data_IF_909315460034
#
_entry.id   IF_909315460034
#
_cell.length_a   1.000
_cell.length_b   1.000
_cell.length_c   1.000
_cell.angle_alpha   90.00
_cell.angle_beta   90.00
_cell.angle_gamma   90.00
#
_symmetry.space_group_name_H-M   'P 1'
#
loop_
_entity.id
_entity.type
_entity.pdbx_description
1 polymer ?
#
# COMPACT_ATOMS: atom_id res chain seq x y z
N UNK A 1 -6.54 -16.98 -7.24
CA UNK A 1 -7.22 -15.49 -6.82
C UNK A 1 -7.68 -16.17 -5.30
N UNK A 2 -7.45 -15.29 -4.10
CA UNK A 2 -7.75 -15.31 -3.06
C UNK A 2 -8.96 -14.67 -2.86
N UNK A 3 -9.39 -15.51 -1.86
CA UNK A 3 -11.19 -14.69 -1.44
C UNK A 3 -10.57 -14.48 0.46
N UNK A 4 -11.18 -13.36 0.62
CA UNK A 4 -10.96 -12.42 1.92
C UNK A 4 -12.48 -12.15 2.02
N UNK A 5 -13.09 -12.33 3.31
CA UNK A 5 -14.38 -11.50 3.95
C UNK A 5 -14.02 -10.89 5.06
N UNK A 6 -14.73 -10.01 5.16
CA UNK A 6 -14.52 -8.52 5.84
C UNK A 6 -15.84 -8.04 6.68
N UNK A 7 -16.03 -7.75 8.39
CA UNK A 7 -16.88 -7.08 8.66
C UNK A 7 -16.77 -5.57 8.04
N UNK A 8 -17.43 -5.04 7.08
CA UNK A 8 -17.10 -3.50 6.94
C UNK A 8 -17.64 -2.42 8.00
N UNK A 9 -18.49 -2.56 8.73
CA UNK A 9 -18.94 -2.03 10.26
C UNK A 9 -17.89 -2.07 11.14
N UNK A 10 -17.57 -3.86 11.64
CA UNK A 10 -16.28 -3.71 12.62
C UNK A 10 -15.22 -2.66 12.23
N UNK A 11 -14.43 -3.29 10.65
CA UNK A 11 -13.42 -2.72 10.29
C UNK A 11 -13.47 -0.71 9.85
N UNK A 12 -14.39 -0.35 10.28
CA UNK A 12 -14.69 1.01 10.14
C UNK A 12 -14.11 1.65 11.84
N UNK A 13 -15.08 0.67 12.58
CA UNK A 13 -14.15 1.22 14.12
C UNK A 13 -12.88 0.66 14.54
N UNK A 14 -12.73 -0.36 13.89
CA UNK A 14 -10.82 -0.51 14.07
C UNK A 14 -9.72 0.47 13.66
N UNK A 15 -9.82 0.83 12.85
CA UNK A 15 -9.59 1.56 12.24
C UNK A 15 -9.63 2.71 12.68
N UNK A 16 -10.52 3.36 13.06
CA UNK A 16 -10.93 4.47 14.30
C UNK A 16 -10.22 4.22 15.42
N UNK A 17 -10.04 3.24 15.88
CA UNK A 17 -9.83 2.85 17.19
C UNK A 17 -7.53 3.17 16.61
N UNK A 18 -7.43 2.44 15.83
CA UNK A 18 -6.02 2.92 15.09
C UNK A 18 -5.59 3.78 15.30
N UNK A 19 -6.04 4.60 14.47
CA UNK A 19 -5.88 5.95 13.64
C UNK A 19 -5.94 7.04 14.54
N UNK A 20 -6.67 6.86 15.81
CA UNK A 20 -7.22 8.24 16.87
C UNK A 20 -7.98 8.61 16.84
N UNK A 21 -9.63 8.24 17.55
CA UNK A 21 -10.85 8.95 16.77
C UNK A 21 -10.64 9.97 17.06
N UNK A 22 -10.00 11.05 18.09
CA UNK A 22 -9.67 12.41 18.28
C UNK A 22 -9.33 13.16 17.27
N UNK A 23 -8.12 12.42 16.37
CA UNK A 23 -7.32 12.86 15.09
C UNK A 23 -8.33 12.90 14.07
N UNK A 24 -8.88 11.93 13.91
CA UNK A 24 -9.93 11.96 12.89
C UNK A 24 -10.97 13.07 13.17
N UNK A 25 -11.59 13.30 13.90
CA UNK A 25 -12.62 14.20 14.41
C UNK A 25 -11.98 15.78 14.34
N UNK A 26 -10.87 15.94 14.51
CA UNK A 26 -10.25 17.55 14.33
C UNK A 26 -10.21 17.76 12.48
N UNK A 27 -9.29 16.21 11.88
CA UNK A 27 -9.26 16.20 10.11
C UNK A 27 -11.30 16.68 9.77
N UNK A 28 -11.86 16.32 10.35
CA UNK A 28 -13.19 16.78 9.98
C UNK A 28 -14.04 18.29 9.77
N UNK A 29 -13.36 18.64 11.06
CA UNK A 29 -13.72 20.33 11.43
C UNK A 29 -12.49 20.74 10.03
N UNK A 30 -11.73 20.45 10.01
CA UNK A 30 -10.35 21.30 9.07
C UNK A 30 -11.21 20.92 7.94
N UNK A 31 -12.18 19.56 7.03
CA UNK A 31 -12.43 19.57 6.33
C UNK A 31 -13.99 20.76 6.04
N UNK A 32 -14.40 20.99 6.85
CA UNK A 32 -16.16 21.35 7.69
C UNK A 32 -15.23 22.77 7.15
N UNK A 33 -14.20 23.67 7.46
CA UNK A 33 -13.61 24.86 7.52
C UNK A 33 -13.44 25.41 6.69
N UNK A 34 -12.20 24.37 6.10
CA UNK A 34 -12.27 25.01 4.90
C UNK A 34 -12.54 25.21 3.71
N UNK A 35 -14.06 24.41 3.47
CA UNK A 35 -15.18 24.90 2.99
C UNK A 35 -16.40 25.75 3.48
N UNK A 36 -15.68 26.90 4.14
CA UNK A 36 -16.37 27.79 4.77
C UNK A 36 -17.92 27.54 5.25
N UNK A 37 -17.97 26.40 6.26
CA UNK A 37 -19.06 25.38 6.57
C UNK A 37 -20.31 25.32 5.37
N UNK A 38 -19.16 25.09 4.08
CA UNK A 38 -20.37 24.47 2.97
C UNK A 38 -20.02 22.92 2.77
N UNK A 39 -19.25 22.40 3.54
CA UNK A 39 -18.24 21.22 3.62
C UNK A 39 -19.81 20.07 4.33
N UNK A 40 -20.25 19.48 3.80
CA UNK A 40 -21.30 18.27 4.31
C UNK A 40 -21.10 17.34 3.01
N UNK A 41 -22.64 16.18 3.71
CA UNK A 41 -22.63 15.16 2.65
C UNK A 41 -22.57 15.10 1.83
N UNK A 42 -22.27 14.51 0.40
CA UNK A 42 -22.60 14.37 -0.73
C UNK A 42 -22.31 15.26 -1.58
N UNK A 43 -21.47 16.25 -0.98
CA UNK A 43 -20.80 17.48 -1.73
C UNK A 43 -19.46 17.15 -2.13
N UNK A 44 -18.79 17.49 -3.39
CA UNK A 44 -17.04 17.65 -3.94
C UNK A 44 -16.46 18.24 -2.98
N UNK A 45 -15.53 17.33 -2.47
CA UNK A 45 -14.43 18.11 -1.30
C UNK A 45 -13.26 17.91 -2.24
N UNK A 46 -12.13 18.83 -2.31
CA UNK A 46 -10.75 18.80 -2.79
C UNK A 46 -10.10 18.39 -1.81
N UNK A 47 -9.97 16.94 -1.11
CA UNK A 47 -9.52 16.93 -0.07
C UNK A 47 -7.71 17.05 -0.42
N UNK A 48 -7.43 16.95 -1.56
CA UNK A 48 -5.72 17.31 -1.69
C UNK A 48 -5.26 19.08 -1.30
N UNK A 49 -6.18 19.76 -1.95
CA UNK A 49 -6.19 21.07 -1.18
C UNK A 49 -6.14 20.90 -0.20
N UNK A 50 -7.00 21.05 0.88
CA UNK A 50 -7.02 20.74 2.14
C UNK A 50 -5.74 20.27 2.72
N UNK A 51 -5.22 19.32 2.31
CA UNK A 51 -3.72 18.77 2.68
C UNK A 51 -4.54 17.73 3.42
N UNK A 52 -5.73 16.97 2.91
CA UNK A 52 -6.18 15.83 4.09
C UNK A 52 -5.42 15.22 3.50
N UNK A 53 -4.94 13.77 4.82
CA UNK A 53 -4.43 12.71 4.47
C UNK A 53 -5.00 11.45 3.67
N UNK A 54 -4.93 11.01 2.98
CA UNK A 54 -5.15 9.95 1.92
C UNK A 54 -6.30 8.72 2.51
N UNK A 55 -5.78 8.35 3.73
CA UNK A 55 -6.39 7.73 4.80
C UNK A 55 -7.70 8.30 5.49
N UNK A 56 -7.71 9.70 5.67
CA UNK A 56 -8.59 9.98 6.23
C UNK A 56 -10.04 10.70 5.30
N UNK A 57 -9.39 10.33 3.64
CA UNK A 57 -10.26 10.89 2.26
C UNK A 57 -11.75 9.15 2.50
N UNK A 58 -10.03 8.40 2.45
CA UNK A 58 -10.65 6.74 2.42
C UNK A 58 -11.98 6.58 3.78
N UNK A 59 -11.36 6.71 4.88
CA UNK A 59 -12.80 6.89 6.14
C UNK A 59 -13.42 7.69 6.04
N UNK A 60 -13.59 8.86 5.58
CA UNK A 60 -14.53 9.55 5.59
C UNK A 60 -15.95 9.50 5.05
N UNK A 61 -15.22 9.00 3.38
CA UNK A 61 -16.35 8.05 2.49
C UNK A 61 -16.86 6.81 2.60
N UNK A 62 -16.26 6.05 3.46
CA UNK A 62 -16.61 5.35 3.76
C UNK A 62 -18.22 4.92 4.98
N UNK A 63 -17.59 5.92 6.01
CA UNK A 63 -18.69 6.77 6.78
C UNK A 63 -19.66 7.15 6.46
N UNK A 64 -19.66 7.96 4.99
CA UNK A 64 -20.89 8.77 4.46
C UNK A 64 -21.70 7.37 3.54
N UNK A 65 -21.22 5.86 3.32
CA UNK A 65 -21.70 5.16 2.39
C UNK A 65 -22.25 4.37 3.56
N UNK A 66 -21.65 4.45 4.79
CA UNK A 66 -22.24 3.36 5.54
C UNK A 66 -23.55 4.07 6.47
N UNK A 67 -23.25 5.56 6.63
CA UNK A 67 -24.49 6.02 6.89
C UNK A 67 -25.86 6.34 6.13
N UNK A 68 -25.77 6.15 4.75
CA UNK A 68 -26.47 6.15 3.90
C UNK A 68 -27.29 4.87 3.67
N UNK A 69 -26.33 3.37 3.53
CA UNK A 69 -26.98 2.45 3.74
C UNK A 69 -27.95 2.21 5.18
N UNK A 70 -27.59 2.43 6.08
CA UNK A 70 -28.53 2.90 7.19
C UNK A 70 -29.43 3.18 7.32
N UNK A 71 -29.77 4.67 6.97
CA UNK A 71 -30.76 5.52 5.98
C UNK A 71 -31.34 5.19 5.27
N UNK A 72 -31.54 4.02 3.59
CA UNK A 72 -32.09 3.52 3.09
C UNK A 72 -32.08 1.92 3.38
N UNK A 73 -31.87 1.29 4.04
CA UNK A 73 -32.82 0.43 5.51
C UNK A 73 -32.01 -1.03 4.46
N UNK A 74 -30.71 -0.32 3.98
CA UNK A 74 -29.62 -1.69 3.30
C UNK A 74 -29.24 -1.65 2.17
N UNK A 75 -28.68 -2.10 1.63
CA UNK A 75 -27.46 -2.11 0.50
C UNK A 75 -26.17 -2.54 0.27
N UNK A 76 -25.67 -3.00 -0.70
CA UNK A 76 -23.98 -3.05 -0.71
C UNK A 76 -23.14 -2.24 -0.28
N UNK A 77 -22.23 -2.87 0.75
CA UNK A 77 -20.97 -1.70 0.96
C UNK A 77 -20.36 -1.39 -0.43
N UNK A 78 -20.75 -0.05 -0.23
CA UNK A 78 -19.53 1.12 -1.58
C UNK A 78 -18.01 0.74 -1.51
N UNK A 79 -17.70 1.80 -2.52
CA UNK A 79 -16.14 1.51 -2.83
C UNK A 79 -15.16 1.91 -1.87
N UNK A 80 -16.00 3.05 -0.69
CA UNK A 80 -14.52 3.20 0.21
C UNK A 80 -15.12 2.47 1.32
N UNK A 81 -15.88 1.75 1.49
CA UNK A 81 -16.25 0.79 2.86
C UNK A 81 -15.26 -0.11 2.92
N UNK A 82 -15.68 -0.70 1.47
CA UNK A 82 -14.45 -2.00 0.96
C UNK A 82 -13.01 -1.66 1.33
N UNK A 83 -13.03 -0.53 0.85
CA UNK A 83 -11.52 -0.22 1.03
C UNK A 83 -10.80 -0.20 2.46
N UNK A 84 -11.78 0.73 3.09
CA UNK A 84 -11.52 0.54 4.75
C UNK A 84 -11.15 -1.02 5.54
N UNK A 85 -12.19 -1.72 5.03
CA UNK A 85 -12.17 -2.96 5.19
C UNK A 85 -10.88 -3.67 4.32
N UNK A 86 -10.75 -3.85 3.77
CA UNK A 86 -9.39 -3.98 2.90
C UNK A 86 -8.25 -4.04 4.32
N UNK A 87 -8.33 -2.14 4.40
CA UNK A 87 -7.10 -1.45 4.98
C UNK A 87 -6.67 -2.25 6.17
N UNK A 88 -8.03 -2.52 7.29
CA UNK A 88 -8.25 -2.48 8.74
C UNK A 88 -7.83 -4.62 8.79
N UNK A 89 -8.24 -5.10 7.36
CA UNK A 89 -7.63 -6.77 7.38
C UNK A 89 -6.46 -6.59 6.90
N UNK A 90 -5.47 -5.49 6.72
CA UNK A 90 -4.27 -5.92 6.40
C UNK A 90 -3.17 -5.25 7.76
N UNK A 91 -3.65 -4.52 8.93
CA UNK A 91 -2.95 -3.87 9.80
C UNK A 91 -3.47 -5.42 10.77
N UNK A 92 -4.01 -6.25 10.90
CA UNK A 92 -4.62 -7.26 11.96
C UNK A 92 -3.68 -8.06 11.69
N UNK A 93 -2.80 -8.80 10.54
CA UNK A 93 -1.42 -9.49 10.70
C UNK A 93 -0.36 -8.85 10.86
N UNK A 94 -0.05 -7.74 11.02
CA UNK A 94 1.20 -6.46 11.24
C UNK A 94 1.25 -5.88 12.49
N UNK A 95 0.28 -6.21 13.55
CA UNK A 95 -0.01 -5.52 14.97
C UNK A 95 1.31 -5.48 15.89
N UNK A 96 1.55 -6.86 15.52
CA UNK A 96 3.05 -7.29 16.82
C UNK A 96 4.30 -7.03 15.48
N UNK A 97 3.76 -6.27 14.21
CA UNK A 97 5.51 -6.26 13.54
C UNK A 97 6.43 -4.79 13.99
N UNK A 98 7.68 -5.31 14.25
CA UNK A 98 8.21 -4.16 14.83
C UNK A 98 8.44 -2.55 13.95
N UNK A 99 8.05 -1.52 14.19
CA UNK A 99 7.67 -0.38 13.56
C UNK A 99 7.02 -0.09 12.71
N UNK A 100 5.36 -0.57 13.02
CA UNK A 100 4.33 -0.58 12.87
C UNK A 100 3.83 0.82 13.22
N UNK A 101 3.86 0.82 14.25
CA UNK A 101 3.47 2.43 14.93
C UNK A 101 4.00 3.99 14.35
N UNK A 102 4.79 3.59 13.95
CA UNK A 102 5.43 4.56 12.90
C UNK A 102 4.91 4.78 12.10
N UNK A 103 4.71 3.62 11.01
CA UNK A 103 3.58 3.63 9.90
C UNK A 103 2.42 3.93 9.97
N UNK A 104 2.11 4.14 11.08
CA UNK A 104 0.70 4.22 11.29
C UNK A 104 0.60 5.55 11.52
N UNK A 105 1.69 6.46 12.04
CA UNK A 105 1.98 7.72 11.82
C UNK A 105 2.45 8.36 10.85
N UNK A 106 3.25 7.75 9.61
CA UNK A 106 3.40 7.70 8.42
C UNK A 106 2.06 7.76 7.43
N UNK A 107 1.46 6.94 7.73
CA UNK A 107 -0.17 7.09 7.38
C UNK A 107 -1.03 8.36 7.40
N UNK A 108 -1.11 9.36 8.59
CA UNK A 108 -1.20 10.41 8.99
C UNK A 108 -1.02 11.60 8.05
N UNK A 109 0.32 11.37 7.59
CA UNK A 109 0.69 12.11 6.57
C UNK A 109 0.52 12.85 5.11
N UNK A 110 0.08 13.70 4.74
CA UNK A 110 -0.75 13.74 3.86
C UNK A 110 -0.01 13.37 2.47
N UNK A 111 1.48 13.55 2.76
CA UNK A 111 2.66 13.24 1.38
C UNK A 111 2.78 11.86 1.24
N UNK A 112 2.53 10.93 2.46
CA UNK A 112 2.85 9.34 2.40
C UNK A 112 1.71 8.65 2.60
N UNK A 113 0.54 9.18 3.11
CA UNK A 113 -0.55 8.43 3.59
C UNK A 113 -1.12 7.09 2.31
N UNK A 114 -0.95 7.65 1.04
CA UNK A 114 -0.92 6.55 0.14
C UNK A 114 -0.41 5.53 -0.35
N UNK A 115 0.91 6.05 -0.83
CA UNK A 115 2.20 4.97 -0.23
C UNK A 115 1.98 3.98 0.85
N UNK A 116 2.29 4.00 1.91
CA UNK A 116 1.74 3.95 3.29
C UNK A 116 0.70 2.97 3.24
N UNK A 117 -0.46 3.40 2.64
CA UNK A 117 -1.34 2.18 2.82
C UNK A 117 -1.11 0.78 1.64
N UNK A 118 -0.64 1.23 0.62
CA UNK A 118 0.24 0.35 -0.50
C UNK A 118 1.13 -0.53 0.00
N UNK A 119 2.03 0.53 1.15
CA UNK A 119 3.36 -0.49 1.83
C UNK A 119 3.06 -1.87 2.72
N UNK A 120 1.31 -1.40 3.39
CA UNK A 120 1.28 -2.19 4.27
C UNK A 120 0.27 -3.10 3.91
N UNK A 121 -0.48 -3.17 2.65
CA UNK A 121 -1.36 -3.88 1.52
C UNK A 121 -0.34 -5.09 1.55
N UNK A 122 0.96 -4.61 0.95
CA UNK A 122 2.18 -5.64 0.29
C UNK A 122 2.66 -6.35 1.96
N UNK A 123 3.12 -5.58 2.73
CA UNK A 123 3.45 -6.06 4.14
C UNK A 123 2.68 -7.42 4.70
N UNK A 124 1.08 -6.83 4.67
CA UNK A 124 0.15 -8.11 5.03
C UNK A 124 0.43 -9.06 4.37
N UNK A 125 0.44 -8.99 2.90
CA UNK A 125 0.72 -10.57 1.91
C UNK A 125 1.85 -11.23 2.51
N UNK A 126 2.46 -10.69 2.89
CA UNK A 126 4.13 -11.18 3.42
C UNK A 126 3.62 -12.11 4.55
N UNK A 127 3.02 -10.97 5.66
CA UNK A 127 2.83 -11.67 6.56
C UNK A 127 2.03 -12.69 6.90
N UNK A 128 0.64 -12.95 5.92
CA UNK A 128 -0.07 -14.04 5.73
C UNK A 128 0.70 -15.32 5.11
N UNK A 129 1.76 -14.91 4.66
CA UNK A 129 2.19 -16.11 4.15
C UNK A 129 3.59 -16.90 5.39
N UNK A 130 3.63 -16.43 6.47
CA UNK A 130 4.37 -16.51 7.97
C UNK A 130 5.71 -15.77 7.61
N UNK A 131 5.70 -14.75 6.62
CA UNK A 131 7.12 -14.00 6.82
C UNK A 131 7.09 -12.95 7.92
N UNK A 132 8.04 -13.14 8.57
CA UNK A 132 8.62 -11.78 10.05
C UNK A 132 8.66 -10.56 8.84
N UNK A 133 7.88 -9.09 9.17
CA UNK A 133 7.94 -7.72 8.30
C UNK A 133 9.09 -6.90 9.55
N UNK A 134 9.52 -6.08 9.17
CA UNK A 134 10.18 -5.40 10.18
C UNK A 134 10.25 -4.21 9.27
N UNK A 135 9.48 -2.78 9.70
CA UNK A 135 9.75 -1.38 9.38
C UNK A 135 10.55 -0.39 9.93
N UNK A 136 11.48 -1.00 11.22
CA UNK A 136 12.27 -0.41 11.78
C UNK A 136 13.72 0.18 10.90
N UNK A 137 13.90 -0.77 9.83
CA UNK A 137 15.14 -1.17 9.09
C UNK A 137 15.54 0.17 8.06
N UNK A 138 14.59 1.21 8.42
CA UNK A 138 14.61 2.75 7.18
C UNK A 138 15.43 3.15 7.42
N UNK A 139 16.92 3.39 8.30
CA UNK A 139 18.10 3.71 8.53
C UNK A 139 19.02 3.64 7.41
N UNK A 140 18.59 2.73 6.57
CA UNK A 140 19.50 2.38 5.04
C UNK A 140 19.62 3.12 4.31
N UNK A 141 18.22 4.11 4.29
CA UNK A 141 18.40 5.04 2.43
C UNK A 141 18.77 5.79 3.04
N UNK A 142 19.00 6.83 4.35
CA UNK A 142 19.98 8.16 4.52
C UNK A 142 21.37 7.97 4.09
N UNK A 143 21.97 6.36 3.95
CA UNK A 143 22.88 6.41 3.56
C UNK A 143 23.84 6.27 1.99
N UNK A 144 22.54 6.47 1.65
CA UNK A 144 22.66 6.20 -0.26
C UNK A 144 22.99 7.15 -0.19
N UNK A 145 24.27 7.34 -0.86
CA UNK A 145 24.55 9.02 -1.68
C UNK A 145 24.04 9.28 -2.46
N UNK A 146 23.20 9.93 -2.68
CA UNK A 146 21.93 10.36 -3.87
C UNK A 146 20.68 10.01 -3.85
N UNK A 147 20.37 9.48 -3.04
CA UNK A 147 19.41 8.83 -2.87
C UNK A 147 18.71 9.77 -1.11
N UNK A 148 19.02 10.82 -0.68
CA UNK A 148 18.84 11.40 0.45
C UNK A 148 17.64 11.90 0.26
N UNK A 149 16.45 11.27 1.17
CA UNK A 149 14.71 11.31 1.51
C UNK A 149 14.34 11.20 0.19
N UNK A 150 13.85 10.32 -0.92
CA UNK A 150 13.10 10.58 -2.00
C UNK A 150 12.07 10.76 -1.14
N UNK A 151 11.04 11.47 -0.40
CA UNK A 151 9.56 11.03 -0.02
C UNK A 151 8.76 9.93 -0.57
N UNK A 152 8.51 9.98 -1.86
CA UNK A 152 8.23 8.59 -2.15
C UNK A 152 8.50 7.09 -2.16
N UNK A 153 9.33 6.87 -1.68
CA UNK A 153 9.95 5.99 -1.50
C UNK A 153 9.82 5.11 0.09
N UNK A 154 8.91 4.07 0.36
CA UNK A 154 9.04 3.24 1.67
C UNK A 154 9.44 1.66 1.45
N UNK A 155 10.54 1.76 2.64
CA UNK A 155 10.96 0.39 2.51
C UNK A 155 10.46 -0.60 3.89
N UNK A 156 10.60 -1.63 3.62
CA UNK A 156 10.33 -2.73 4.81
C UNK A 156 11.12 -3.75 4.26
N UNK A 157 11.33 -5.14 5.33
CA UNK A 157 12.04 -6.29 4.96
C UNK A 157 11.25 -7.55 5.74
N UNK A 158 11.00 -8.26 4.59
CA UNK A 158 10.67 -9.28 4.96
C UNK A 158 11.73 -10.43 5.12
N UNK A 159 11.19 -11.31 6.59
CA UNK A 159 12.38 -12.47 6.62
C UNK A 159 11.36 -14.17 6.93
N UNK A 160 12.25 -15.19 6.04
CA UNK A 160 11.00 -16.16 6.11
C UNK A 160 12.88 -17.53 6.45
N UNK A 161 12.48 -17.75 7.84
CA UNK A 161 14.16 -18.55 8.19
C UNK A 161 15.80 -18.03 7.30
N UNK A 162 16.06 -18.32 6.49
CA UNK A 162 17.43 -18.23 6.09
C UNK A 162 17.65 -16.82 5.30
N UNK A 163 15.95 -17.20 4.54
CA UNK A 163 15.84 -15.90 3.57
C UNK A 163 15.70 -14.41 3.87
N UNK A 164 16.39 -13.77 3.35
CA UNK A 164 15.45 -12.06 3.79
C UNK A 164 15.46 -11.35 2.66
N UNK A 165 14.92 -10.41 2.45
CA UNK A 165 14.47 -9.54 1.43
C UNK A 165 13.97 -8.08 1.73
N UNK A 166 14.70 -7.02 1.31
CA UNK A 166 14.04 -5.85 1.02
C UNK A 166 12.89 -5.32 0.03
N UNK A 167 11.98 -4.66 0.57
CA UNK A 167 10.92 -4.49 -0.33
C UNK A 167 10.79 -3.27 -0.33
N UNK A 168 11.11 -2.38 -1.29
CA UNK A 168 11.26 -1.10 -2.05
C UNK A 168 9.40 -0.74 -2.48
N UNK A 169 8.85 -0.28 -1.42
CA UNK A 169 7.47 0.46 -1.86
C UNK A 169 7.91 2.00 -2.70
N UNK A 170 7.53 1.90 -4.34
CA UNK A 170 7.09 3.30 -4.61
C UNK A 170 5.77 3.57 -5.30
N UNK A 171 5.46 4.68 -5.27
CA UNK A 171 4.34 4.91 -6.06
C UNK A 171 4.77 5.56 -7.87
N UNK A 172 4.16 5.65 -8.77
CA UNK A 172 4.51 5.72 -10.30
C UNK A 172 3.83 7.39 -10.42
N UNK A 173 2.87 7.57 -9.14
CA UNK A 173 2.69 9.10 -9.82
C UNK A 173 3.13 9.87 -10.53
N UNK A 174 2.61 10.93 -11.75
CA UNK A 174 3.49 11.48 -12.15
C UNK A 174 3.95 12.70 -11.75
N UNK A 175 4.20 13.24 -10.49
CA UNK A 175 4.81 14.03 -9.83
C UNK A 175 5.89 13.30 -9.12
N UNK A 176 6.11 12.21 -9.43
CA UNK A 176 6.96 11.91 -8.49
C UNK A 176 8.18 11.41 -9.80
N UNK A 177 9.32 11.69 -9.88
CA UNK A 177 10.74 10.95 -10.67
C UNK A 177 10.96 9.46 -10.66
N UNK A 178 10.54 8.67 -11.96
CA UNK A 178 11.01 7.31 -11.72
C UNK A 178 12.37 7.31 -11.83
N UNK A 179 13.03 7.93 -12.44
CA UNK A 179 14.54 7.88 -12.22
C UNK A 179 14.91 7.99 -11.42
N UNK A 180 14.62 8.35 -10.49
CA UNK A 180 15.00 8.63 -9.05
C UNK A 180 14.86 7.34 -8.17
N UNK A 181 13.45 7.22 -8.28
CA UNK A 181 12.99 5.61 -7.95
C UNK A 181 13.93 4.65 -8.52
N UNK A 182 14.17 4.49 -9.79
CA UNK A 182 15.01 3.72 -10.32
C UNK A 182 16.23 3.13 -9.82
N UNK A 183 16.91 4.68 -9.41
CA UNK A 183 18.12 4.51 -9.39
C UNK A 183 18.50 4.62 -7.50
N UNK A 184 17.63 4.63 -6.76
CA UNK A 184 17.52 4.07 -5.57
C UNK A 184 17.07 2.86 -5.52
N UNK A 185 16.43 2.28 -5.89
CA UNK A 185 15.83 0.95 -5.75
C UNK A 185 17.49 0.01 -6.47
N UNK A 186 18.15 0.26 -7.44
CA UNK A 186 19.46 -0.15 -8.05
C UNK A 186 20.32 -0.09 -7.29
N UNK A 187 20.30 0.87 -6.32
CA UNK A 187 21.76 1.68 -5.41
C UNK A 187 21.06 1.20 -4.11
N UNK A 188 19.80 0.31 -3.66
CA UNK A 188 19.82 0.34 -2.43
C UNK A 188 20.61 -0.64 -1.88
N UNK A 189 21.34 -0.75 -0.76
CA UNK A 189 22.30 -1.57 0.24
C UNK A 189 21.69 -3.10 -0.10
N UNK A 190 22.22 -3.88 -0.62
CA UNK A 190 22.02 -5.35 -0.84
C UNK A 190 23.64 -5.56 0.00
N UNK A 191 22.98 -6.52 1.47
CA UNK A 191 24.30 -7.59 2.34
C UNK A 191 25.06 -7.87 1.32
N UNK A 192 25.52 -7.89 0.12
CA UNK A 192 26.37 -8.77 -0.44
C UNK A 192 27.44 -7.88 -0.92
N UNK A 193 27.76 -6.70 -0.30
CA UNK A 193 28.94 -6.36 -0.68
C UNK A 193 30.25 -6.62 0.78
N UNK A 194 29.51 -6.65 1.73
CA UNK A 194 30.64 -7.15 2.89
C UNK A 194 30.40 -8.33 3.35
N UNK A 195 30.83 -9.62 2.57
CA UNK A 195 31.02 -10.97 2.89
C UNK A 195 32.07 -11.20 3.00
N UNK A 196 32.74 -10.05 3.89
CA UNK A 196 34.38 -10.39 4.45
C UNK A 196 34.38 -10.88 5.16
N UNK A 197 33.95 -10.96 6.23
CA UNK A 197 33.93 -11.59 7.89
C UNK A 197 32.78 -11.99 8.47
N UNK A 198 32.63 -13.52 7.67
CA UNK A 198 32.71 -14.37 8.68
C UNK A 198 31.24 -14.95 9.86
N UNK A 199 30.28 -13.91 9.45
CA UNK A 199 29.13 -14.02 9.64
C UNK A 199 28.05 -14.32 8.77
N UNK A 200 26.97 -15.08 8.90
CA UNK A 200 25.93 -15.78 7.64
C UNK A 200 25.74 -14.35 7.04
N UNK A 201 26.04 -14.17 5.93
CA UNK A 201 26.17 -13.39 5.07
C UNK A 201 24.39 -13.76 4.17
N UNK A 202 23.19 -13.95 4.89
CA UNK A 202 21.80 -14.06 4.41
C UNK A 202 21.82 -13.16 3.37
N UNK A 203 22.06 -13.55 1.91
CA UNK A 203 21.88 -12.82 0.73
C UNK A 203 20.60 -12.21 1.02
N UNK A 204 20.48 -11.00 1.11
CA UNK A 204 19.54 -9.89 1.39
C UNK A 204 19.25 -9.81 -0.76
N UNK A 205 17.84 -10.38 -0.80
CA UNK A 205 17.12 -10.14 -2.32
C UNK A 205 16.50 -8.55 -2.16
N UNK A 206 16.33 -7.72 -3.22
CA UNK A 206 16.13 -6.28 -3.17
C UNK A 206 14.60 -7.03 -4.21
N UNK A 207 13.51 -6.04 -4.03
CA UNK A 207 12.50 -6.24 -4.84
C UNK A 207 11.82 -4.58 -4.69
N UNK A 208 11.56 -4.17 -6.01
CA UNK A 208 10.84 -3.03 -6.27
C UNK A 208 9.49 -3.41 -6.44
N UNK A 209 8.24 -2.74 -5.12
CA UNK A 209 6.84 -2.46 -5.32
C UNK A 209 6.39 -1.32 -5.78
N UNK A 210 6.11 -1.32 -7.43
CA UNK A 210 5.53 -0.28 -7.68
C UNK A 210 3.90 -0.22 -7.92
N UNK A 211 3.45 1.07 -7.52
CA UNK A 211 2.17 0.85 -7.65
C UNK A 211 1.60 2.15 -8.67
N UNK A 212 0.68 1.55 -9.90
CA UNK A 212 1.13 2.30 -11.26
C UNK A 212 -0.60 2.84 -11.53
N UNK A 213 -1.44 3.15 -10.15
CA UNK A 213 -3.30 3.94 -11.04
C UNK A 213 -3.40 4.37 -9.74
N UNK A 214 -4.19 5.40 -9.57
CA UNK A 214 -4.68 6.19 -8.75
C UNK A 214 -6.36 4.83 -8.39
N UNK A 215 -6.32 4.78 -7.27
CA UNK A 215 -7.73 4.41 -6.47
C UNK A 215 -8.64 4.20 -7.43
N UNK A 216 -9.80 3.03 -7.00
CA UNK A 216 -10.82 2.56 -7.61
C UNK A 216 -11.35 2.33 -8.91
N UNK A 217 -11.08 3.56 -10.04
CA UNK A 217 -10.99 2.84 -11.25
C UNK A 217 -10.32 2.26 -11.96
N UNK A 218 -9.78 1.36 -12.69
CA UNK A 218 -9.43 0.92 -14.00
C UNK A 218 -7.84 0.65 -13.91
N UNK A 219 -8.29 -0.20 -12.58
CA UNK A 219 -6.51 -0.69 -12.63
C UNK A 219 -5.77 -1.33 -12.87
N UNK A 220 -6.73 -2.47 -13.51
CA UNK A 220 -5.89 -3.52 -14.26
C UNK A 220 -5.49 -3.40 -15.43
N UNK A 221 -5.62 -2.57 -16.61
CA UNK A 221 -5.44 -2.08 -17.60
C UNK A 221 -3.98 -1.49 -17.38
N UNK A 222 -3.75 -0.50 -16.51
CA UNK A 222 -2.55 -0.14 -16.44
C UNK A 222 -1.73 -0.72 -15.83
N UNK A 223 -0.98 -2.27 -15.28
CA UNK A 223 -0.57 -3.31 -15.31
C UNK A 223 -0.08 -3.71 -16.53
N UNK A 224 -1.12 -4.07 -17.63
CA UNK A 224 -0.45 -4.61 -18.57
C UNK A 224 0.40 -3.79 -19.19
N UNK A 225 -0.04 -2.36 -19.38
CA UNK A 225 0.75 -1.13 -19.88
C UNK A 225 2.34 -1.26 -19.34
N UNK A 226 2.27 -1.13 -17.81
CA UNK A 226 3.32 -0.91 -17.50
C UNK A 226 4.23 -2.27 -17.53
N UNK A 227 4.00 -3.35 -17.29
CA UNK A 227 4.18 -4.68 -17.18
C UNK A 227 5.35 -4.73 -17.88
N UNK A 228 5.48 -3.94 -19.78
CA UNK A 228 6.45 -3.94 -20.87
C UNK A 228 6.57 -2.96 -20.69
N UNK A 229 6.87 -1.79 -19.94
CA UNK A 229 7.36 -0.32 -19.13
C UNK A 229 9.22 -1.01 -20.31
N UNK A 230 9.64 -0.14 -21.06
CA UNK A 230 11.76 -0.19 -21.17
C UNK A 230 12.07 -0.29 -20.02
N UNK A 231 12.14 0.66 -19.37
CA UNK A 231 12.83 1.23 -18.24
C UNK A 231 12.75 -0.13 -16.88
N UNK A 232 11.44 -0.59 -16.81
CA UNK A 232 11.12 -1.46 -15.55
C UNK A 232 11.72 -2.73 -15.97
N UNK A 233 11.52 -2.98 -17.53
CA UNK A 233 12.36 -4.15 -18.12
C UNK A 233 14.12 -4.14 -18.26
N UNK A 234 14.06 -3.02 -18.20
CA UNK A 234 15.91 -3.04 -18.23
C UNK A 234 16.15 -3.48 -16.94
N UNK A 235 15.27 -2.65 -15.86
CA UNK A 235 15.60 -3.06 -14.35
C UNK A 235 15.54 -4.06 -13.93
N UNK A 236 14.85 -5.05 -14.29
CA UNK A 236 14.27 -6.62 -14.04
C UNK A 236 15.31 -7.20 -14.50
N UNK A 237 15.93 -7.15 -16.26
CA UNK A 237 17.06 -7.81 -17.13
C UNK A 237 18.44 -7.48 -16.63
N UNK A 238 18.54 -6.58 -16.68
CA UNK A 238 20.08 -5.84 -16.71
C UNK A 238 20.71 -5.96 -14.87
N UNK A 239 19.77 -5.32 -14.17
CA UNK A 239 19.86 -4.91 -12.91
C UNK A 239 19.74 -6.19 -12.05
N UNK A 240 18.89 -7.22 -12.48
CA UNK A 240 18.50 -8.40 -11.77
C UNK A 240 17.56 -7.93 -10.69
N UNK A 241 17.03 -7.01 -10.95
CA UNK A 241 16.20 -6.22 -9.94
C UNK A 241 14.86 -6.81 -10.10
N UNK A 242 14.10 -8.11 -9.43
CA UNK A 242 12.46 -8.25 -9.19
C UNK A 242 11.47 -6.56 -9.12
N UNK A 243 11.21 -6.24 -10.09
CA UNK A 243 9.75 -5.59 -10.14
C UNK A 243 8.24 -5.71 -10.15
N UNK A 244 7.89 -5.67 -9.25
CA UNK A 244 6.02 -6.32 -8.59
C UNK A 244 5.49 -4.60 -9.18
N UNK A 245 4.64 -4.71 -9.95
CA UNK A 245 3.30 -3.90 -10.33
C UNK A 245 2.72 -4.20 -9.58
N UNK A 246 1.81 -3.28 -8.98
CA UNK A 246 0.51 -3.22 -7.90
C UNK A 246 -0.38 -2.40 -8.34
N UNK A 247 -2.19 -2.29 -7.81
CA UNK A 247 -2.90 -1.32 -8.49
C UNK A 247 -3.74 -2.07 -7.46
N UNK A 248 -4.96 -1.43 -7.12
CA UNK A 248 -6.41 -1.57 -6.63
C UNK A 248 -7.42 -1.37 -7.24
N UNK A 249 -8.11 -1.18 -7.11
CA UNK A 249 -9.80 -0.82 -7.19
C UNK A 249 -11.08 -1.96 -7.27
N UNK A 250 -12.22 -1.28 -7.52
CA UNK A 250 -13.53 -2.34 -7.61
C UNK A 250 -13.91 -3.11 -8.89
N UNK A 251 -14.33 -3.97 -8.33
CA UNK A 251 -14.93 -4.75 -9.43
C UNK A 251 -16.21 -5.11 -9.11
N UNK A 252 -17.17 -5.15 -10.20
CA UNK A 252 -18.57 -5.68 -10.05
C UNK A 252 -18.30 -7.50 -10.50
N UNK A 253 -18.98 -8.12 -9.56
CA UNK A 253 -18.86 -9.70 -9.39
C UNK A 253 -19.51 -10.37 -9.24
N UNK A 254 -20.78 -10.68 -9.77
CA UNK A 254 -22.35 -11.38 -9.52
C UNK A 254 -23.34 -10.75 -9.06
N UNK A 255 -23.18 -9.18 -9.76
CA UNK A 255 -24.28 -8.31 -9.16
C UNK A 255 -24.05 -7.58 -7.63
N UNK A 256 -22.28 -7.93 -7.18
CA UNK A 256 -21.63 -7.32 -6.02
C UNK A 256 -20.99 -6.82 -6.67
N UNK A 257 -20.41 -5.34 -5.47
CA UNK A 257 -18.89 -4.79 -5.73
C UNK A 257 -17.85 -5.71 -4.95
N UNK A 258 -17.08 -6.13 -5.05
CA UNK A 258 -15.73 -6.49 -4.49
C UNK A 258 -14.35 -5.19 -4.69
N UNK A 259 -13.61 -5.51 -3.53
CA UNK A 259 -12.46 -4.42 -3.81
C UNK A 259 -11.59 -5.71 -4.48
N UNK A 260 -10.73 -5.47 -4.84
CA UNK A 260 -9.56 -6.19 -5.87
C UNK A 260 -8.29 -5.68 -5.56
N UNK A 261 -7.18 -6.47 -5.19
CA UNK A 261 -5.75 -6.10 -5.75
C UNK A 261 -4.87 -7.20 -6.83
N UNK A 262 -4.53 -6.38 -7.64
CA UNK A 262 -3.78 -6.97 -8.98
C UNK A 262 -2.34 -6.80 -8.58
N UNK A 263 -1.76 -7.53 -8.42
CA UNK A 263 -0.32 -7.50 -8.66
C UNK A 263 0.20 -8.27 -10.38
N UNK A 264 1.40 -8.09 -10.99
CA UNK A 264 2.23 -8.38 -11.79
C UNK A 264 3.51 -8.02 -11.52
N UNK A 265 4.46 -9.44 -12.28
CA UNK A 265 5.50 -8.96 -12.31
C UNK A 265 5.91 -8.48 -13.82
N UNK A 266 6.90 -7.71 -14.10
CA UNK A 266 7.53 -7.13 -15.01
C UNK A 266 8.45 -8.28 -15.96
N UNK A 267 7.85 -8.29 -17.01
CA UNK A 267 8.58 -8.95 -18.11
C UNK A 267 10.23 -8.93 -17.94
N UNK A 268 11.07 -9.93 -17.95
CA UNK A 268 12.21 -10.12 -18.04
C UNK A 268 12.58 -10.26 -16.32
N UNK A 269 12.19 -10.62 -15.56
CA UNK A 269 12.12 -10.57 -14.33
C UNK A 269 13.16 -12.25 -14.31
N UNK A 270 14.17 -12.66 -13.14
CA UNK A 270 14.54 -14.28 -13.50
C UNK A 270 13.83 -15.15 -12.46
N UNK A 271 13.16 -16.09 -13.19
CA UNK A 271 12.80 -17.40 -12.66
C UNK A 271 13.08 -17.57 -11.11
N UNK A 272 14.30 -17.70 -10.56
CA UNK A 272 15.04 -18.29 -9.35
C UNK A 272 14.75 -17.20 -7.87
N UNK A 273 13.91 -15.99 -8.48
CA UNK A 273 14.07 -14.52 -7.48
C UNK A 273 12.76 -14.47 -7.19
N UNK A 274 11.51 -15.58 -7.92
CA UNK A 274 10.30 -15.34 -7.99
C UNK A 274 9.63 -16.21 -6.76
N UNK A 275 10.21 -17.33 -5.98
CA UNK A 275 9.72 -18.06 -5.28
C UNK A 275 9.02 -17.54 -3.79
N UNK A 276 9.16 -16.22 -3.41
CA UNK A 276 9.16 -15.65 -2.27
C UNK A 276 8.60 -14.43 -2.49
N UNK A 277 8.39 -13.93 -4.03
CA UNK A 277 7.84 -12.96 -3.55
C UNK A 277 6.30 -12.84 -3.59
N UNK A 278 5.48 -11.92 -3.10
CA UNK A 278 4.45 -11.57 -3.02
C UNK A 278 4.11 -10.81 -3.79
N UNK A 279 2.83 -11.69 -4.62
CA UNK A 279 2.00 -11.12 -5.71
C UNK A 279 0.75 -10.84 -5.33
N UNK A 280 -0.22 -9.90 -5.36
CA UNK A 280 -1.19 -9.59 -5.24
C UNK A 280 -2.04 -10.32 -6.14
N UNK A 281 -3.09 -11.07 -5.43
CA UNK A 281 -4.16 -11.86 -6.69
C UNK A 281 -5.42 -11.66 -5.37
N UNK A 282 -5.93 -10.67 -4.72
CA UNK A 282 -7.19 -10.85 -3.51
C UNK A 282 -8.14 -10.07 -3.91
N UNK A 283 -9.58 -10.93 -3.56
CA UNK A 283 -10.57 -10.61 -3.63
C UNK A 283 -11.32 -10.21 -2.15
N UNK A 284 -11.49 -8.95 -2.03
CA UNK A 284 -11.93 -8.92 -0.91
C UNK A 284 -13.77 -8.41 -1.22
N UNK A 285 -14.39 -9.24 0.19
CA UNK A 285 -15.60 -8.89 -0.07
C UNK A 285 -16.01 -8.53 1.58
N UNK A 286 -17.49 -8.43 1.37
CA UNK A 286 -18.27 -8.23 2.54
C UNK A 286 -18.95 -9.23 3.38
N UNK A 287 -18.34 -9.70 4.02
CA UNK A 287 -19.21 -10.66 4.94
C UNK A 287 -20.53 -10.38 4.82
N UNK A 288 -21.25 -11.14 4.83
CA UNK A 288 -23.14 -11.13 4.70
C UNK A 288 -23.43 -11.31 6.04
N UNK A 289 -24.07 -10.15 6.67
CA UNK A 289 -24.45 -9.92 8.23
C UNK A 289 -26.13 -10.71 8.36
#
# INVERSE_FOLDING_TARGET
>A
MRHKEINPARALDDLESILGKDWLEENLKSMKDGQNGKGGFGRFIDFTELGIAHVVKIWYKAREETIDREIVGGGMPGPYTLAVAAMAGDLEPLYLNAGLSNKIDELKETKLSLRVMHELGIASGYARKGYRIDFIKRQVVGSIQGCDVLPGLGVFMVESGVSKAAIICADAHPQNDLGDIFYCARHFPGASQNAGDGGDAALLQRVLCLYVADGLTDGASRLDEWAVHPELMRLSKDDNLPVLLYTDGIKNMHNRSVYVRWGRLVEGNQAALFKDIYIPDEIITAAEL
#
